data_IF_539807911107
#
_entry.id   IF_539807911107
#
_cell.length_a   1.000
_cell.length_b   1.000
_cell.length_c   1.000
_cell.angle_alpha   90.00
_cell.angle_beta   90.00
_cell.angle_gamma   90.00
#
_symmetry.space_group_name_H-M   'P 1'
#
loop_
_entity.id
_entity.type
_entity.pdbx_description
1 polymer ?
#
# COMPACT_ATOMS: atom_id res chain seq x y z
N UNK A 1 18.63 -4.87 -10.43
CA UNK A 1 19.27 -4.59 -8.44
C UNK A 1 19.39 -5.96 -8.16
N UNK A 2 20.71 -5.84 -7.06
CA UNK A 2 20.83 -7.47 -6.23
C UNK A 2 19.57 -7.93 -5.48
N UNK A 3 19.09 -8.86 -5.31
CA UNK A 3 18.29 -9.09 -4.10
C UNK A 3 19.69 -9.48 -2.80
N UNK A 4 19.24 -8.50 -1.68
CA UNK A 4 20.02 -8.49 -0.49
C UNK A 4 18.64 -7.42 0.47
N UNK A 5 19.35 -7.98 1.23
CA UNK A 5 19.14 -6.80 2.54
C UNK A 5 20.18 -6.00 3.23
N UNK A 6 19.93 -4.92 3.29
CA UNK A 6 20.54 -3.78 3.67
C UNK A 6 19.75 -3.33 4.93
N UNK A 7 20.60 -2.90 5.88
CA UNK A 7 20.48 -2.58 7.15
C UNK A 7 19.90 -0.78 6.55
N UNK A 8 19.00 -0.42 6.58
CA UNK A 8 18.66 1.55 6.31
C UNK A 8 19.29 2.45 7.08
N UNK A 9 19.00 1.93 8.67
CA UNK A 9 20.23 2.81 9.53
C UNK A 9 21.83 2.87 9.49
N UNK A 10 22.15 1.76 9.17
CA UNK A 10 23.59 1.85 9.31
C UNK A 10 24.23 1.59 7.97
N UNK A 11 23.38 1.30 6.63
CA UNK A 11 23.80 1.23 5.71
C UNK A 11 24.61 -0.49 5.08
N UNK A 12 24.75 -1.24 5.96
CA UNK A 12 25.08 -2.64 6.07
C UNK A 12 24.31 -3.76 5.45
N UNK A 13 25.35 -4.44 4.44
CA UNK A 13 24.02 -6.03 3.76
C UNK A 13 24.60 -6.44 5.12
N UNK A 14 23.45 -7.17 5.20
CA UNK A 14 22.89 -8.02 6.24
C UNK A 14 22.73 -9.52 5.55
N UNK A 15 22.43 -9.92 4.24
CA UNK A 15 22.69 -11.20 4.11
C UNK A 15 22.06 -10.98 2.26
N UNK A 16 22.93 -11.23 1.44
CA UNK A 16 22.92 -11.84 -0.20
C UNK A 16 21.91 -13.02 -0.75
N UNK A 17 20.86 -12.55 -1.61
CA UNK A 17 20.34 -13.82 -2.61
C UNK A 17 20.49 -14.27 -3.54
N UNK A 18 20.54 -15.20 -4.45
CA UNK A 18 21.15 -15.90 -5.89
C UNK A 18 19.15 -15.80 -6.07
N UNK A 19 18.96 -15.04 -7.50
CA UNK A 19 17.95 -14.92 -7.97
C UNK A 19 17.74 -16.70 -8.71
N UNK A 20 16.62 -17.19 -8.84
CA UNK A 20 15.67 -18.60 -9.54
C UNK A 20 16.11 -18.66 -10.60
N UNK A 21 16.54 -19.48 -10.99
CA UNK A 21 16.87 -19.62 -12.42
C UNK A 21 15.62 -20.47 -12.88
N UNK A 22 15.30 -20.71 -14.36
CA UNK A 22 14.14 -20.79 -15.20
C UNK A 22 13.40 -22.32 -14.74
N UNK A 23 14.64 -23.09 -14.35
CA UNK A 23 14.30 -24.41 -13.73
C UNK A 23 13.39 -24.69 -12.60
N UNK A 24 13.73 -23.45 -11.51
CA UNK A 24 13.37 -23.44 -10.52
C UNK A 24 12.02 -22.57 -10.64
N UNK A 25 12.02 -21.42 -11.36
CA UNK A 25 10.33 -20.68 -11.59
C UNK A 25 9.82 -22.16 -12.17
N UNK A 26 10.05 -22.84 -13.02
CA UNK A 26 9.25 -24.02 -13.90
C UNK A 26 8.52 -24.67 -12.64
N UNK A 27 9.53 -25.31 -11.95
CA UNK A 27 9.00 -26.09 -10.79
C UNK A 27 7.97 -25.43 -9.68
N UNK A 28 7.93 -24.13 -9.39
CA UNK A 28 6.88 -23.24 -8.90
C UNK A 28 5.87 -23.18 -9.48
N UNK A 29 5.92 -22.58 -10.55
CA UNK A 29 4.91 -22.70 -11.93
C UNK A 29 4.39 -23.62 -11.28
N UNK A 30 4.34 -25.08 -11.87
CA UNK A 30 3.80 -26.27 -12.01
C UNK A 30 2.98 -26.81 -10.45
N UNK A 31 4.04 -26.79 -9.19
CA UNK A 31 3.30 -26.37 -8.02
C UNK A 31 2.24 -25.94 -7.39
N UNK A 32 2.00 -24.37 -8.05
CA UNK A 32 1.08 -23.63 -8.21
C UNK A 32 -0.04 -23.98 -8.89
N UNK A 33 0.06 -24.50 -9.93
CA UNK A 33 -1.00 -25.03 -10.90
C UNK A 33 -1.63 -26.41 -10.42
N UNK A 34 -0.91 -27.23 -9.63
CA UNK A 34 -1.22 -28.40 -9.12
C UNK A 34 -1.92 -28.19 -7.74
N UNK A 35 -1.27 -27.38 -6.92
CA UNK A 35 -2.38 -26.42 -6.11
C UNK A 35 -3.49 -26.28 -5.82
N UNK A 36 -3.74 -25.26 -6.58
CA UNK A 36 -5.15 -25.14 -7.63
C UNK A 36 -5.75 -25.69 -7.52
N UNK A 37 -5.50 -26.65 -8.12
CA UNK A 37 -6.63 -27.68 -8.69
C UNK A 37 -7.47 -28.56 -7.24
N UNK A 38 -6.63 -28.55 -6.50
CA UNK A 38 -6.71 -28.76 -4.72
C UNK A 38 -7.34 -28.28 -3.99
N UNK A 39 -6.70 -26.41 -4.08
CA UNK A 39 -7.33 -25.63 -3.30
C UNK A 39 -8.77 -24.95 -3.29
N UNK A 40 -9.42 -24.96 -4.65
CA UNK A 40 -10.12 -24.58 -5.06
C UNK A 40 -11.34 -25.48 -4.88
N UNK A 41 -11.14 -26.50 -4.79
CA UNK A 41 -12.44 -27.51 -4.27
C UNK A 41 -12.51 -27.42 -2.68
N UNK A 42 -11.32 -26.85 -1.79
CA UNK A 42 -11.79 -26.56 -0.50
C UNK A 42 -13.03 -26.44 0.03
N UNK A 43 -13.48 -26.71 1.31
CA UNK A 43 -14.69 -26.08 1.73
C UNK A 43 -13.98 -24.50 2.42
N UNK A 44 -14.75 -23.92 2.24
CA UNK A 44 -14.97 -21.87 3.00
C UNK A 44 -14.43 -22.75 4.61
N UNK A 45 -14.87 -23.32 5.55
CA UNK A 45 -14.36 -23.91 6.69
C UNK A 45 -13.28 -23.75 6.59
N UNK A 46 -12.64 -24.88 5.70
CA UNK A 46 -11.41 -25.60 5.51
C UNK A 46 -10.47 -24.32 5.59
N UNK A 47 -10.74 -23.34 4.43
CA UNK A 47 -9.69 -22.48 4.09
C UNK A 47 -9.79 -21.34 4.90
N UNK A 48 -11.17 -21.30 5.77
CA UNK A 48 -11.05 -20.36 7.13
C UNK A 48 -10.03 -20.81 8.29
N UNK A 49 -10.21 -22.02 8.33
CA UNK A 49 -9.25 -22.80 9.62
C UNK A 49 -8.22 -22.32 9.47
N UNK A 50 -7.42 -23.02 7.95
CA UNK A 50 -5.97 -22.67 7.82
C UNK A 50 -5.65 -21.31 8.03
N UNK A 51 -6.40 -20.15 7.08
CA UNK A 51 -6.29 -18.53 7.27
C UNK A 51 -6.15 -18.20 8.77
N UNK A 52 -6.73 -18.58 9.88
CA UNK A 52 -6.51 -18.14 11.37
C UNK A 52 -5.86 -19.11 12.12
N UNK A 53 -4.97 -19.89 11.44
CA UNK A 53 -3.87 -21.07 11.95
C UNK A 53 -2.71 -19.51 11.24
N UNK A 54 -2.61 -19.13 10.22
CA UNK A 54 -1.71 -18.23 9.53
C UNK A 54 -1.75 -16.48 10.86
N UNK A 55 -2.77 -16.26 10.90
CA UNK A 55 -3.46 -15.17 12.23
C UNK A 55 -2.52 -16.12 13.57
N UNK A 56 -3.03 -16.40 13.76
CA UNK A 56 -2.02 -17.11 15.46
C UNK A 56 -0.66 -17.24 14.96
N UNK A 57 0.13 -17.56 13.88
CA UNK A 57 1.48 -17.51 13.96
C UNK A 57 2.26 -16.15 13.71
N UNK A 58 1.40 -15.00 13.41
CA UNK A 58 1.87 -13.86 13.04
C UNK A 58 1.51 -13.35 14.26
N UNK A 59 0.47 -13.38 15.27
CA UNK A 59 0.17 -12.57 16.65
C UNK A 59 1.48 -13.29 17.62
N UNK A 60 1.77 -14.58 17.46
CA UNK A 60 2.47 -15.25 17.94
C UNK A 60 4.35 -14.68 17.99
N UNK A 61 4.26 -14.46 17.08
CA UNK A 61 5.77 -14.13 16.18
C UNK A 61 5.75 -12.83 15.76
N UNK A 62 5.18 -12.36 16.08
CA UNK A 62 5.09 -10.83 15.92
C UNK A 62 6.40 -10.10 16.07
N UNK A 63 6.92 -9.97 17.15
CA UNK A 63 8.53 -9.61 17.17
C UNK A 63 9.66 -10.05 16.57
N UNK A 64 9.17 -11.04 15.87
CA UNK A 64 10.68 -11.98 15.87
C UNK A 64 10.61 -10.97 13.61
N UNK A 65 9.47 -11.05 13.56
CA UNK A 65 8.69 -10.71 12.10
C UNK A 65 8.87 -9.39 11.93
N UNK A 66 8.90 -8.73 12.98
CA UNK A 66 8.89 -7.07 13.03
C UNK A 66 10.38 -6.68 12.82
N UNK A 67 11.23 -7.16 14.14
CA UNK A 67 12.92 -6.81 13.56
C UNK A 67 12.57 -7.56 12.60
N UNK A 68 12.62 -8.46 11.50
CA UNK A 68 13.47 -8.50 10.15
C UNK A 68 12.48 -7.25 9.24
N UNK A 69 11.14 -6.80 9.36
CA UNK A 69 11.13 -5.53 8.34
C UNK A 69 11.57 -4.70 8.70
N UNK A 70 11.93 -4.16 10.56
CA UNK A 70 12.49 -3.45 10.74
C UNK A 70 14.11 -3.25 10.00
N UNK A 71 15.01 -4.17 9.97
CA UNK A 71 16.29 -4.60 9.25
C UNK A 71 16.08 -4.42 7.99
N UNK A 72 15.04 -4.61 7.16
CA UNK A 72 15.11 -4.91 5.91
C UNK A 72 15.00 -3.19 5.12
N UNK A 73 13.82 -2.53 5.90
CA UNK A 73 13.34 -1.17 5.59
C UNK A 73 13.33 -0.16 6.48
N UNK A 74 13.94 -0.28 7.68
CA UNK A 74 14.03 0.86 8.02
C UNK A 74 12.52 1.62 8.84
N UNK A 75 11.50 0.48 8.95
CA UNK A 75 10.42 1.18 9.74
C UNK A 75 10.57 0.75 11.46
N UNK A 76 9.81 1.62 11.79
CA UNK A 76 10.37 1.97 13.43
C UNK A 76 9.83 0.43 13.72
N UNK A 77 10.59 -0.16 14.74
CA UNK A 77 10.17 -1.61 15.52
C UNK A 77 8.34 -1.55 15.42
N UNK A 78 8.44 -0.48 16.94
CA UNK A 78 6.44 -0.17 17.19
C UNK A 78 5.86 -0.58 16.06
N UNK A 79 6.20 0.42 14.86
CA UNK A 79 4.99 0.22 13.72
C UNK A 79 5.30 -1.34 12.84
N UNK A 80 6.02 -2.10 13.08
CA UNK A 80 6.33 -3.20 12.10
C UNK A 80 5.57 -4.00 13.06
N UNK A 81 5.29 -3.95 14.45
CA UNK A 81 4.82 -4.78 15.31
C UNK A 81 3.01 -4.88 14.81
N UNK A 82 2.75 -3.56 14.97
CA UNK A 82 1.01 -3.04 14.75
C UNK A 82 0.84 -3.50 13.46
N UNK A 83 2.07 -3.53 11.88
CA UNK A 83 1.84 -3.76 10.74
C UNK A 83 1.39 -5.62 11.12
N UNK A 84 2.25 -6.30 11.45
CA UNK A 84 2.10 -7.89 11.63
C UNK A 84 0.96 -8.04 12.32
N UNK A 85 0.64 -7.32 13.51
CA UNK A 85 -0.98 -7.51 14.32
C UNK A 85 -1.92 -7.19 13.35
N UNK A 86 -2.11 -5.64 12.00
CA UNK A 86 -2.75 -5.97 11.16
C UNK A 86 -3.06 -6.87 10.33
N UNK A 87 -2.10 -7.44 9.61
CA UNK A 87 -2.14 -8.31 8.91
C UNK A 87 -2.74 -9.94 9.35
N UNK A 88 -2.45 -9.75 11.04
CA UNK A 88 -3.65 -11.41 11.53
C UNK A 88 -4.96 -10.66 11.68
N UNK A 89 -5.36 -9.65 12.15
CA UNK A 89 -6.76 -9.07 12.00
C UNK A 89 -7.51 -8.97 10.60
N UNK A 90 -6.76 -9.12 9.51
CA UNK A 90 -6.94 -8.97 8.34
C UNK A 90 -7.77 -10.87 7.70
N UNK A 91 -6.52 -11.33 7.99
CA UNK A 91 -6.46 -12.82 8.12
C UNK A 91 -8.22 -13.38 8.89
N UNK A 92 -8.21 -12.99 10.39
CA UNK A 92 -9.73 -13.41 10.63
C UNK A 92 -10.29 -12.90 9.79
N UNK A 93 -10.44 -11.25 10.00
CA UNK A 93 -11.98 -10.98 9.21
C UNK A 93 -12.28 -11.62 7.94
N UNK A 94 -11.39 -12.01 6.56
CA UNK A 94 -11.55 -12.66 5.28
C UNK A 94 -11.61 -14.11 6.30
N UNK A 95 -11.30 -15.28 6.70
CA UNK A 95 -11.98 -16.05 7.76
C UNK A 95 -13.28 -15.77 8.12
N UNK A 96 -14.08 -15.18 8.63
CA UNK A 96 -15.20 -15.11 9.19
C UNK A 96 -16.42 -14.44 8.18
N UNK A 97 -16.02 -13.63 7.23
CA UNK A 97 -16.86 -12.85 5.93
C UNK A 97 -16.70 -13.69 4.67
N UNK A 98 -15.49 -14.45 3.90
CA UNK A 98 -15.29 -14.19 3.12
C UNK A 98 -16.40 -15.32 2.24
N UNK A 99 -16.89 -15.99 2.51
CA UNK A 99 -18.02 -17.31 2.68
C UNK A 99 -19.08 -16.24 2.37
N UNK A 100 -19.72 -15.61 3.10
CA UNK A 100 -20.96 -14.06 2.52
C UNK A 100 -20.49 -13.18 1.49
N UNK A 101 -19.15 -12.90 1.64
CA UNK A 101 -19.30 -12.25 -0.03
C UNK A 101 -19.21 -12.77 -1.27
N UNK A 102 -19.08 -14.06 -1.40
CA UNK A 102 -18.88 -15.18 -3.14
C UNK A 102 -20.44 -16.03 -2.59
N UNK A 103 -20.87 -15.57 -1.70
CA UNK A 103 -22.33 -16.58 -2.24
C UNK A 103 -22.92 -16.05 -3.43
N UNK A 104 -24.18 -16.80 -3.80
CA UNK A 104 -25.01 -16.77 -5.46
C UNK A 104 -25.89 -15.70 -5.48
N UNK A 105 -25.69 -14.76 -6.21
CA UNK A 105 -26.30 -13.99 -6.20
C UNK A 105 -27.58 -14.07 -7.16
N UNK A 106 -28.88 -14.43 -6.67
CA UNK A 106 -30.22 -14.85 -7.28
C UNK A 106 -30.27 -13.25 -8.49
N UNK A 107 -30.68 -14.14 -9.62
CA UNK A 107 -30.92 -13.07 -10.49
C UNK A 107 -32.83 -13.54 -10.77
N UNK A 108 -33.67 -12.19 -11.23
CA UNK A 108 -35.27 -12.66 -11.74
C UNK A 108 -34.86 -12.48 -13.29
N UNK A 109 -35.04 -13.36 -13.71
CA UNK A 109 -35.41 -13.37 -15.31
C UNK A 109 -36.50 -15.03 -15.79
N UNK A 110 -36.69 -15.15 -16.56
CA UNK A 110 -37.64 -16.17 -17.41
C UNK A 110 -36.99 -17.37 -17.53
N UNK A 111 -35.81 -17.86 -16.36
CA UNK A 111 -35.25 -18.58 -16.21
C UNK A 111 -36.15 -19.69 -14.94
N UNK A 112 -36.05 -20.91 -14.71
CA UNK A 112 -36.69 -21.40 -13.85
C UNK A 112 -35.78 -21.16 -13.00
N UNK A 113 -34.44 -21.07 -12.42
CA UNK A 113 -33.22 -20.58 -11.74
C UNK A 113 -32.41 -19.39 -12.35
N UNK A 114 -31.72 -18.78 -12.13
CA UNK A 114 -30.75 -17.81 -12.43
C UNK A 114 -29.81 -17.67 -11.86
N UNK A 115 -28.69 -16.97 -11.38
CA UNK A 115 -27.63 -16.38 -10.69
C UNK A 115 -26.58 -16.10 -10.64
N UNK A 116 -25.92 -15.56 -9.90
CA UNK A 116 -24.24 -15.31 -10.50
C UNK A 116 -23.86 -16.07 -9.50
N UNK A 117 -22.73 -16.75 -10.20
CA UNK A 117 -21.82 -17.70 -9.11
C UNK A 117 -20.39 -17.35 -9.22
N UNK A 118 -19.55 -17.03 -7.99
CA UNK A 118 -17.86 -16.65 -8.10
C UNK A 118 -17.33 -17.78 -7.81
N UNK A 119 -16.10 -17.80 -8.80
CA UNK A 119 -15.75 -19.25 -9.03
C UNK A 119 -14.26 -18.64 -9.19
N UNK A 120 -12.68 -19.16 -8.23
CA UNK A 120 -11.45 -18.61 -8.32
C UNK A 120 -10.79 -18.93 -9.85
N UNK A 121 -9.85 -18.41 -10.13
CA UNK A 121 -9.51 -18.10 -11.76
C UNK A 121 -8.26 -18.45 -11.48
N UNK A 122 -7.29 -19.18 -10.26
CA UNK A 122 -5.86 -19.68 -10.47
C UNK A 122 -5.05 -18.96 -9.91
N UNK A 123 -3.69 -19.52 -10.72
CA UNK A 123 -2.78 -18.43 -9.83
C UNK A 123 -2.56 -17.07 -9.91
N UNK A 124 -2.49 -16.54 -9.42
CA UNK A 124 -2.47 -14.80 -9.38
C UNK A 124 -0.70 -14.29 -8.98
N UNK A 125 -0.46 -13.54 -9.99
CA UNK A 125 1.44 -13.35 -9.42
C UNK A 125 1.35 -11.75 -9.04
N UNK A 126 1.71 -11.72 -7.83
CA UNK A 126 1.61 -10.90 -7.00
C UNK A 126 2.66 -9.81 -6.73
N UNK A 127 3.17 -9.23 -7.27
CA UNK A 127 3.96 -8.06 -7.11
C UNK A 127 4.24 -6.75 -6.51
N UNK A 128 4.75 -6.77 -5.07
CA UNK A 128 4.69 -5.93 -3.80
C UNK A 128 5.56 -5.00 -3.54
N UNK A 129 5.77 -3.97 -2.97
CA UNK A 129 6.77 -3.21 -2.42
C UNK A 129 7.28 -3.41 -1.38
N UNK A 130 8.31 -2.60 -0.63
CA UNK A 130 8.94 -2.66 0.02
C UNK A 130 8.55 -1.74 1.25
N UNK A 131 7.09 -1.19 1.25
CA UNK A 131 7.10 0.11 2.45
C UNK A 131 6.21 -0.69 3.78
N UNK A 132 5.31 -1.48 2.95
CA UNK A 132 4.65 -2.38 4.06
C UNK A 132 4.97 -3.77 3.95
N UNK A 133 5.56 -4.54 4.46
CA UNK A 133 6.16 -5.66 3.58
C UNK A 133 5.66 -7.04 3.99
N UNK A 134 4.62 -6.93 4.81
CA UNK A 134 3.86 -7.97 5.41
C UNK A 134 2.34 -7.06 4.94
N UNK A 135 2.05 -5.84 5.09
CA UNK A 135 0.43 -5.53 5.19
C UNK A 135 -0.11 -5.97 3.22
N UNK A 136 1.26 -5.04 2.67
CA UNK A 136 0.67 -5.34 1.04
C UNK A 136 0.50 -6.79 0.52
N UNK A 137 1.48 -7.21 1.05
CA UNK A 137 1.31 -9.69 0.57
C UNK A 137 -0.24 -9.80 1.05
N UNK A 138 -0.48 -9.28 2.32
CA UNK A 138 -1.57 -10.11 3.17
C UNK A 138 -3.14 -9.39 2.78
N UNK A 139 -2.76 -7.74 2.15
CA UNK A 139 -4.23 -7.18 1.67
C UNK A 139 -4.31 -8.34 0.71
N UNK A 140 -4.02 -8.96 -0.68
CA UNK A 140 -3.75 -9.70 -1.35
C UNK A 140 -4.20 -11.43 -1.11
N UNK A 141 -3.48 -11.35 -0.23
CA UNK A 141 -3.13 -13.05 -0.40
C UNK A 141 -4.32 -13.59 0.94
N UNK A 142 -4.31 -13.10 2.00
CA UNK A 142 -6.18 -13.42 2.54
C UNK A 142 -7.45 -13.21 2.00
N UNK A 143 -7.53 -12.34 1.37
CA UNK A 143 -9.04 -12.82 0.15
C UNK A 143 -8.45 -13.55 -0.86
N UNK A 144 -7.76 -13.71 -1.98
CA UNK A 144 -7.44 -14.90 -2.66
C UNK A 144 -7.37 -16.11 -2.30
N UNK A 145 -6.50 -16.46 -1.25
CA UNK A 145 -6.58 -17.99 -0.91
C UNK A 145 -7.99 -17.81 0.26
N UNK A 146 -8.76 -17.52 0.45
CA UNK A 146 -10.03 -17.48 0.90
C UNK A 146 -11.37 -17.71 -0.20
N UNK A 147 -11.00 -17.13 -1.28
CA UNK A 147 -11.54 -16.95 -2.63
C UNK A 147 -11.04 -18.57 -3.10
N UNK A 148 -10.32 -19.05 -3.00
CA UNK A 148 -9.55 -20.26 -3.47
C UNK A 148 -8.95 -20.05 -4.79
N UNK A 149 -8.19 -19.26 -4.88
CA UNK A 149 -6.91 -19.05 -5.53
C UNK A 149 -5.75 -19.16 -4.78
N UNK A 150 -4.57 -19.51 -5.72
CA UNK A 150 -3.18 -19.38 -5.40
C UNK A 150 -2.33 -17.74 -5.75
N UNK A 151 -1.42 -17.63 -4.42
CA UNK A 151 -0.38 -16.29 -4.84
C UNK A 151 0.96 -17.12 -5.47
N UNK A 152 1.38 -16.27 -6.28
CA UNK A 152 3.14 -16.24 -6.48
C UNK A 152 3.66 -15.15 -6.12
N UNK A 153 4.07 -14.87 -4.89
CA UNK A 153 4.72 -13.05 -4.98
C UNK A 153 6.06 -13.04 -5.40
N UNK A 154 5.99 -11.93 -6.33
CA UNK A 154 7.38 -11.27 -6.66
C UNK A 154 7.44 -9.58 -5.16
N UNK A 155 8.02 -10.37 -4.27
CA UNK A 155 8.48 -9.18 -3.62
C UNK A 155 9.38 -8.18 -3.99
N UNK A 156 9.75 -6.90 -3.33
CA UNK A 156 10.43 -5.61 -4.00
C UNK A 156 12.16 -6.99 -2.96
N UNK A 157 13.14 -6.09 -3.62
CA UNK A 157 14.24 -6.50 -3.87
C UNK A 157 15.08 -6.64 -2.75
N UNK A 158 14.54 -5.54 -1.83
CA UNK A 158 15.32 -5.19 -0.74
C UNK A 158 14.79 -5.66 0.56
N UNK A 159 13.53 -6.55 0.82
CA UNK A 159 13.00 -6.95 1.62
C UNK A 159 12.82 -8.34 1.20
N UNK A 160 13.99 -9.35 0.72
CA UNK A 160 13.51 -10.86 0.80
C UNK A 160 13.61 -11.94 1.57
N UNK A 161 13.89 -11.90 2.66
CA UNK A 161 13.66 -11.99 4.41
C UNK A 161 12.31 -12.21 4.59
N UNK A 162 11.45 -11.21 4.62
CA UNK A 162 10.05 -10.70 4.75
C UNK A 162 9.39 -11.56 3.60
N UNK A 163 9.27 -11.87 2.83
CA UNK A 163 9.16 -12.37 1.48
C UNK A 163 9.47 -13.93 2.09
N UNK A 164 10.15 -14.51 2.55
CA UNK A 164 10.28 -15.62 2.79
C UNK A 164 9.88 -15.82 4.06
N UNK A 165 9.62 -15.54 4.75
CA UNK A 165 9.07 -15.77 6.61
C UNK A 165 7.35 -15.64 5.76
N UNK A 166 7.22 -14.78 5.20
CA UNK A 166 5.53 -14.89 4.63
C UNK A 166 4.82 -16.27 3.90
N UNK A 167 6.13 -16.97 3.73
CA UNK A 167 6.13 -18.42 3.03
C UNK A 167 6.00 -18.65 3.25
N UNK A 168 6.68 -18.90 4.56
CA UNK A 168 6.89 -20.33 5.35
C UNK A 168 5.75 -20.20 6.23
N UNK A 169 5.01 -18.90 6.31
CA UNK A 169 3.75 -18.66 7.33
C UNK A 169 2.98 -19.29 7.20
N UNK A 170 2.41 -19.59 5.51
CA UNK A 170 1.36 -19.99 5.32
C UNK A 170 1.68 -21.52 5.13
N UNK A 171 2.97 -22.18 4.76
CA UNK A 171 3.18 -23.46 4.69
C UNK A 171 3.01 -24.27 6.55
N UNK A 172 3.68 -23.26 7.09
CA UNK A 172 3.44 -23.86 8.89
C UNK A 172 2.03 -23.19 9.09
N UNK A 173 1.60 -22.96 8.47
CA UNK A 173 -0.01 -22.84 8.62
C UNK A 173 -0.86 -24.42 8.29
N UNK A 174 0.13 -24.73 7.85
CA UNK A 174 -0.95 -26.29 6.50
C UNK A 174 -1.56 -25.90 5.34
N UNK A 175 -1.38 -24.93 4.67
CA UNK A 175 -1.62 -24.58 3.38
C UNK A 175 -0.99 -25.61 2.44
N UNK A 176 -0.89 -26.32 1.21
CA UNK A 176 -0.39 -26.83 0.28
C UNK A 176 0.94 -25.99 0.38
N UNK A 177 2.10 -26.04 -0.23
CA UNK A 177 3.18 -25.39 -0.71
C UNK A 177 3.11 -24.93 -1.97
N UNK A 178 2.55 -25.32 -2.67
CA UNK A 178 2.21 -24.13 -4.32
C UNK A 178 1.13 -23.60 -3.49
N UNK A 179 0.28 -23.46 -2.72
CA UNK A 179 -0.63 -22.64 -2.70
C UNK A 179 -0.26 -20.95 -2.36
N UNK A 180 1.05 -20.66 -1.80
CA UNK A 180 1.26 -19.30 -1.53
C UNK A 180 3.12 -19.46 -1.76
N UNK A 181 3.09 -18.90 -2.43
CA UNK A 181 5.11 -19.06 -3.18
C UNK A 181 5.79 -18.13 -3.09
N UNK A 182 6.87 -17.82 -2.81
CA UNK A 182 7.73 -16.42 -3.16
C UNK A 182 9.04 -16.94 -4.10
N UNK A 183 8.76 -15.57 -5.23
CA UNK A 183 9.74 -15.83 -6.51
C UNK A 183 11.05 -14.69 -6.09
N UNK A 184 12.39 -15.35 -5.76
CA UNK A 184 13.10 -14.51 -5.75
C UNK A 184 13.95 -14.41 -6.85
N UNK A 185 13.27 -13.40 -7.84
CA UNK A 185 13.81 -13.16 -9.39
C UNK A 185 13.92 -11.58 -9.37
N UNK A 186 14.32 -10.79 -10.39
CA UNK A 186 14.66 -9.89 -10.81
C UNK A 186 13.79 -9.45 -11.61
N UNK A 187 13.42 -8.37 -11.82
CA UNK A 187 12.46 -7.36 -12.48
C UNK A 187 12.30 -7.71 -14.09
N UNK A 188 13.41 -7.93 -14.91
CA UNK A 188 13.05 -8.21 -16.24
C UNK A 188 12.53 -9.84 -16.20
N UNK A 189 12.43 -10.68 -15.20
CA UNK A 189 11.93 -12.00 -15.73
C UNK A 189 10.60 -12.05 -15.18
N UNK A 190 9.78 -10.60 -14.84
CA UNK A 190 8.41 -10.67 -14.28
C UNK A 190 7.14 -10.18 -15.61
N UNK A 191 7.53 -9.96 -17.19
CA UNK A 191 7.07 -10.33 -18.13
C UNK A 191 6.99 -11.88 -18.89
N UNK A 192 7.97 -12.01 -18.48
CA UNK A 192 7.88 -13.87 -19.00
C UNK A 192 6.73 -15.06 -18.21
N UNK A 193 6.44 -13.91 -16.70
CA UNK A 193 5.46 -14.39 -16.04
C UNK A 193 4.45 -14.04 -16.16
N UNK A 194 4.18 -12.80 -16.75
CA UNK A 194 2.76 -12.77 -17.03
C UNK A 194 1.85 -13.36 -18.40
N UNK A 195 3.24 -12.84 -19.72
CA UNK A 195 2.89 -14.41 -20.24
C UNK A 195 2.72 -15.69 -20.40
N UNK A 196 3.34 -16.19 -19.37
CA UNK A 196 2.36 -17.41 -18.66
C UNK A 196 1.89 -17.86 -18.58
N UNK A 197 0.65 -19.34 -19.48
CA UNK A 197 -1.05 -19.19 -19.45
C UNK A 197 -1.14 -19.57 -18.05
N UNK A 198 -0.42 -20.35 -17.40
CA UNK A 198 -0.82 -20.60 -15.78
C UNK A 198 -0.86 -19.62 -15.26
N UNK A 199 -0.48 -18.35 -15.18
CA UNK A 199 -0.70 -17.28 -14.39
C UNK A 199 -1.72 -17.06 -15.03
N UNK A 200 -2.65 -16.67 -13.99
CA UNK A 200 -4.09 -15.99 -14.35
C UNK A 200 -4.76 -14.69 -14.26
N UNK A 201 -4.15 -14.06 -13.64
CA UNK A 201 -4.28 -12.62 -13.25
C UNK A 201 -2.63 -12.19 -12.50
N UNK A 202 -2.56 -10.62 -12.29
CA UNK A 202 -1.75 -9.77 -11.92
C UNK A 202 -2.39 -9.09 -10.77
N UNK A 203 -2.02 -8.73 -9.68
CA UNK A 203 -1.98 -7.54 -8.55
C UNK A 203 -0.44 -6.78 -8.82
N UNK A 204 -0.42 -5.90 -8.41
CA UNK A 204 0.77 -4.79 -8.18
C UNK A 204 0.59 -3.87 -7.62
N UNK A 205 1.34 -3.20 -6.31
CA UNK A 205 1.35 -2.32 -5.47
C UNK A 205 2.81 -2.28 -5.42
N UNK A 206 2.96 -0.13 -6.45
CA UNK A 206 3.95 -0.22 -6.41
C UNK A 206 4.66 1.08 -7.23
N UNK A 207 5.38 1.70 -7.93
CA UNK A 207 5.46 3.05 -8.86
C UNK A 207 4.39 2.79 -10.32
N UNK A 208 3.87 3.76 -10.75
CA UNK A 208 3.20 4.18 -11.44
C UNK A 208 4.13 3.67 -12.75
N UNK A 209 5.09 3.48 -12.88
CA UNK A 209 5.93 3.34 -13.86
C UNK A 209 5.43 1.83 -14.31
N UNK A 210 5.80 1.23 -12.89
CA UNK A 210 6.45 -0.45 -12.59
C UNK A 210 4.64 -0.77 -13.39
N UNK A 211 3.78 -0.15 -12.34
CA UNK A 211 2.13 -0.17 -12.56
C UNK A 211 1.97 -0.51 -14.19
N UNK A 212 2.62 0.76 -15.21
CA UNK A 212 2.14 0.80 -16.70
C UNK A 212 3.22 -0.34 -17.20
N UNK A 213 4.15 -0.61 -16.68
CA UNK A 213 4.48 -1.67 -17.61
C UNK A 213 4.17 -3.35 -17.20
N UNK A 214 3.72 -3.57 -16.30
CA UNK A 214 2.91 -4.55 -15.97
C UNK A 214 1.50 -4.76 -16.24
N UNK A 215 0.78 -3.75 -16.31
CA UNK A 215 -0.85 -3.27 -16.50
C UNK A 215 -0.67 -3.62 -17.98
N UNK A 216 0.32 -2.62 -19.14
CA UNK A 216 0.05 -3.18 -20.64
C UNK A 216 0.66 -4.67 -21.05
N UNK A 217 1.59 -5.07 -20.40
CA UNK A 217 1.56 -6.72 -20.62
C UNK A 217 0.69 -7.81 -20.42
N UNK A 218 0.01 -7.63 -18.96
CA UNK A 218 -1.05 -8.34 -18.67
C UNK A 218 -2.27 -8.06 -20.11
N UNK A 219 -2.57 -6.33 -20.41
CA UNK A 219 -3.65 -6.55 -21.38
C UNK A 219 -3.49 -6.94 -22.89
N UNK A 220 -2.13 -7.23 -22.82
CA UNK A 220 -1.52 -8.12 -24.10
C UNK A 220 -2.03 -9.26 -24.03
N UNK A 221 -2.27 -10.17 -23.02
CA UNK A 221 -2.59 -11.41 -22.71
C UNK A 221 -4.21 -11.44 -21.82
N UNK A 222 -4.87 -10.23 -22.28
CA UNK A 222 -6.12 -10.14 -21.74
C UNK A 222 -6.47 -11.13 -20.58
N UNK A 223 -5.36 -10.57 -19.25
CA UNK A 223 -5.42 -11.10 -18.21
C UNK A 223 -5.62 -10.08 -17.04
N UNK A 224 -6.79 -9.94 -16.01
CA UNK A 224 -7.27 -9.06 -15.28
C UNK A 224 -5.83 -8.66 -14.50
N UNK A 225 -6.16 -7.24 -13.59
CA UNK A 225 -5.14 -6.45 -13.16
C UNK A 225 -5.63 -5.65 -11.94
N UNK A 226 -5.22 -6.32 -10.89
CA UNK A 226 -5.66 -4.91 -9.93
C UNK A 226 -4.22 -3.91 -9.71
N UNK A 227 -4.09 -2.93 -9.72
CA UNK A 227 -3.12 -1.78 -9.72
C UNK A 227 -3.26 -0.98 -8.44
N UNK A 228 -2.16 -0.78 -7.63
CA UNK A 228 -1.92 -0.09 -6.73
C UNK A 228 -1.24 0.89 -6.65
N UNK A 229 -1.19 2.25 -7.02
CA UNK A 229 -0.04 3.00 -7.53
C UNK A 229 -0.02 4.41 -6.38
N UNK A 230 1.04 4.77 -6.75
CA UNK A 230 1.43 6.41 -6.01
C UNK A 230 -0.32 7.11 -5.76
N UNK A 231 0.51 8.08 -4.82
CA UNK A 231 -0.69 9.14 -4.41
C UNK A 231 0.25 9.92 -4.31
N UNK A 232 -0.16 11.45 -4.01
CA UNK A 232 -0.07 12.60 -3.91
C UNK A 232 -1.19 13.17 -2.56
N UNK A 233 -1.43 12.72 -1.81
CA UNK A 233 -3.12 12.85 -0.96
C UNK A 233 -3.33 14.09 -0.23
N UNK A 234 -4.07 14.48 -0.81
CA UNK A 234 -4.57 16.16 -0.24
C UNK A 234 -4.81 15.72 1.23
N UNK A 235 -4.43 16.34 2.08
CA UNK A 235 -4.89 17.12 3.73
C UNK A 235 -5.41 18.19 3.77
N UNK A 236 -6.74 18.96 3.58
CA UNK A 236 -7.57 20.07 3.66
C UNK A 236 -7.52 19.98 5.17
N UNK A 237 -7.70 21.10 5.40
CA UNK A 237 -7.86 22.11 7.05
C UNK A 237 -8.85 23.42 6.82
N UNK A 238 -10.35 23.04 7.47
CA UNK A 238 -10.73 24.33 7.18
C UNK A 238 -11.61 25.26 8.35
N UNK A 239 -11.53 25.86 8.75
CA UNK A 239 -12.17 27.30 9.67
C UNK A 239 -12.72 26.28 10.80
N UNK A 240 -13.67 25.36 10.87
CA UNK A 240 -14.79 24.70 11.27
C UNK A 240 -14.17 23.35 12.17
N UNK A 241 -12.79 23.10 11.77
CA UNK A 241 -12.07 21.78 12.19
C UNK A 241 -11.36 22.31 13.68
N UNK A 242 -11.80 20.79 14.63
CA UNK A 242 -10.58 20.55 15.47
C UNK A 242 -8.95 20.92 15.64
N UNK A 243 -8.64 22.01 15.29
CA UNK A 243 -7.88 22.71 15.36
C UNK A 243 -6.46 21.55 15.79
N UNK A 244 -6.80 21.67 16.96
CA UNK A 244 -5.75 21.02 17.49
C UNK A 244 -5.43 19.71 17.13
N UNK A 245 -6.50 19.00 17.32
CA UNK A 245 -6.36 17.75 16.35
C UNK A 245 -5.87 17.61 14.90
N UNK A 246 -6.58 18.43 13.79
CA UNK A 246 -5.85 18.79 12.67
C UNK A 246 -4.50 18.71 12.71
N UNK A 247 -3.46 19.36 13.36
CA UNK A 247 -2.40 19.86 13.16
C UNK A 247 -1.75 18.43 13.54
N UNK A 248 -2.04 18.27 14.91
CA UNK A 248 -1.38 16.39 15.29
C UNK A 248 -1.50 15.44 14.54
N UNK A 249 -2.74 15.56 14.02
CA UNK A 249 -2.96 14.50 12.85
C UNK A 249 -2.23 14.55 11.21
N UNK A 250 -1.97 15.82 11.03
CA UNK A 250 -1.30 16.15 10.04
C UNK A 250 0.42 15.87 9.92
N UNK A 251 0.87 16.22 11.35
CA UNK A 251 1.95 15.84 11.06
C UNK A 251 2.13 14.46 11.23
N UNK A 252 1.30 13.24 11.75
CA UNK A 252 1.02 12.23 11.95
C UNK A 252 0.78 11.37 10.17
N UNK A 253 0.23 12.18 9.64
CA UNK A 253 -0.48 11.67 8.14
C UNK A 253 0.83 11.71 7.52
N UNK A 254 1.30 12.91 7.46
CA UNK A 254 2.59 13.28 6.82
C UNK A 254 3.71 11.92 6.91
N UNK A 255 4.25 11.98 8.46
CA UNK A 255 5.11 10.94 9.10
C UNK A 255 5.40 9.54 9.07
N UNK A 256 3.83 9.04 8.81
CA UNK A 256 3.79 7.55 8.77
C UNK A 256 4.46 7.20 8.17
N UNK A 257 5.16 5.90 8.71
CA UNK A 257 6.40 5.20 7.62
C UNK A 257 7.02 5.94 7.06
N UNK A 258 7.68 7.03 7.93
CA UNK A 258 9.17 7.89 7.60
C UNK A 258 8.63 8.92 6.12
N UNK A 259 6.93 8.95 6.19
CA UNK A 259 6.50 9.53 5.23
C UNK A 259 6.45 8.46 3.69
N UNK A 260 7.04 7.70 3.35
CA UNK A 260 6.62 6.46 2.98
C UNK A 260 5.88 5.34 2.93
N UNK A 261 4.47 5.78 2.55
CA UNK A 261 2.85 5.57 2.38
C UNK A 261 2.17 6.12 1.38
N UNK A 262 2.41 5.40 0.23
CA UNK A 262 0.79 5.87 -0.98
C UNK A 262 -0.04 6.98 -0.40
N UNK A 263 -0.74 6.29 0.80
CA UNK A 263 -1.57 7.16 1.19
C UNK A 263 -0.70 7.88 2.44
N UNK A 264 0.06 8.41 2.43
CA UNK A 264 0.63 9.85 3.29
C UNK A 264 -0.04 11.18 3.02
N UNK A 265 -0.22 11.84 3.77
CA UNK A 265 -0.66 12.95 2.98
C UNK A 265 0.58 13.97 2.48
N UNK A 266 0.49 14.67 1.57
CA UNK A 266 1.71 15.03 1.06
C UNK A 266 1.34 17.02 0.77
N UNK A 267 0.51 16.90 0.52
CA UNK A 267 0.11 17.94 0.07
C UNK A 267 -1.37 18.95 0.86
N UNK A 268 -0.32 20.07 1.63
CA UNK A 268 -1.28 20.41 3.05
C UNK A 268 -2.48 21.95 2.59
N UNK A 269 -3.98 21.60 2.35
CA UNK A 269 -4.61 22.64 1.57
C UNK A 269 -5.05 23.18 3.18
N UNK A 270 -4.45 24.64 3.22
CA UNK A 270 -5.06 25.14 4.61
C UNK A 270 -5.77 26.40 4.42
N UNK A 271 -6.90 26.62 4.75
CA UNK A 271 -7.78 27.94 4.69
C UNK A 271 -7.32 29.34 5.24
N UNK A 272 -7.16 30.52 4.80
CA UNK A 272 -6.32 31.30 4.87
C UNK A 272 -6.52 32.18 6.14
N UNK A 273 -8.11 32.28 6.87
CA UNK A 273 -7.94 32.51 8.42
C UNK A 273 -7.38 31.83 9.21
N UNK A 274 -7.21 30.61 8.85
CA UNK A 274 -6.22 29.99 10.23
C UNK A 274 -4.51 29.61 9.59
N UNK A 275 -4.46 29.67 8.63
CA UNK A 275 -3.44 29.22 7.74
C UNK A 275 -1.45 29.37 8.79
N UNK A 276 -1.65 31.06 9.00
CA UNK A 276 -0.28 31.34 9.76
C UNK A 276 -0.26 30.38 10.94
N UNK A 277 -1.80 30.08 11.65
CA UNK A 277 -1.35 29.73 13.23
C UNK A 277 -1.20 28.10 12.86
N UNK A 278 -1.85 27.60 11.89
CA UNK A 278 -1.77 26.47 11.44
C UNK A 278 -0.18 26.10 10.73
N UNK A 279 0.10 26.72 10.05
CA UNK A 279 1.51 26.28 9.70
C UNK A 279 2.85 26.47 10.52
N UNK A 280 3.08 27.58 11.79
CA UNK A 280 3.66 27.66 12.95
C UNK A 280 3.21 26.56 13.79
N UNK A 281 2.52 25.97 14.26
CA UNK A 281 2.48 24.71 14.90
C UNK A 281 2.47 23.55 14.05
N UNK A 282 2.14 23.63 13.19
CA UNK A 282 2.93 22.36 12.15
C UNK A 282 4.16 22.29 12.23
N UNK A 283 4.77 22.83 11.56
CA UNK A 283 6.84 23.25 11.78
C UNK A 283 6.65 23.43 12.94
N UNK A 284 6.40 23.65 14.10
CA UNK A 284 6.61 23.64 15.66
C UNK A 284 7.21 21.98 15.64
N UNK A 285 5.70 21.12 15.40
CA UNK A 285 5.88 19.53 15.69
C UNK A 285 6.54 19.14 14.58
N UNK A 286 6.98 19.58 13.32
CA UNK A 286 7.37 18.87 12.57
C UNK A 286 9.10 18.79 13.08
N UNK A 287 9.41 19.97 13.22
CA UNK A 287 10.77 20.47 13.92
C UNK A 287 11.21 19.84 15.24
N UNK A 288 10.42 19.36 16.07
CA UNK A 288 10.57 18.67 17.09
C UNK A 288 10.58 17.07 17.09
N UNK A 289 10.16 16.50 15.94
CA UNK A 289 10.48 15.16 15.74
C UNK A 289 11.45 14.75 15.73
N UNK A 290 11.90 13.60 16.99
CA UNK A 290 13.23 12.34 16.77
C UNK A 290 13.35 11.74 15.84
N UNK A 291 14.51 11.75 15.32
CA UNK A 291 15.01 11.47 14.17
C UNK A 291 15.81 10.54 14.53
N UNK A 292 16.02 8.96 14.10
CA UNK A 292 16.80 8.24 15.10
C UNK A 292 17.10 6.59 14.74
N UNK A 293 17.69 5.63 15.52
CA UNK A 293 17.90 3.96 15.39
C UNK A 293 15.92 3.84 15.42
N UNK A 294 15.69 3.28 14.86
CA UNK A 294 14.31 2.62 14.65
C UNK A 294 14.03 1.32 15.53
N UNK A 295 14.71 1.14 16.33
CA UNK A 295 14.76 0.01 17.29
C UNK A 295 14.48 1.45 18.92
N UNK A 296 14.68 2.57 18.70
CA UNK A 296 14.55 2.82 19.99
C UNK A 296 12.94 3.56 19.96
N UNK A 297 12.90 3.02 21.37
CA UNK A 297 11.15 3.60 21.25
C UNK A 297 10.71 4.90 21.67
N UNK A 298 11.93 5.72 21.50
CA UNK A 298 11.63 7.74 21.61
C UNK A 298 11.66 7.59 20.10
N UNK A 299 12.41 7.26 18.94
CA UNK A 299 12.37 7.43 17.44
C UNK A 299 11.27 8.28 17.36
N UNK A 300 10.75 8.58 16.32
CA UNK A 300 9.39 9.04 15.40
C UNK A 300 9.83 9.03 13.96
N UNK A 301 11.02 8.83 13.75
CA UNK A 301 10.98 9.17 11.96
C UNK A 301 12.71 7.78 11.92
N UNK A 302 12.32 7.06 11.07
CA UNK A 302 13.44 6.31 10.90
C UNK A 302 13.95 6.44 9.74
N UNK A 303 15.28 5.75 8.81
CA UNK A 303 15.77 5.97 8.03
C UNK A 303 14.81 5.89 6.81
N UNK A 304 15.19 6.04 5.66
CA UNK A 304 14.33 6.44 4.26
C UNK A 304 15.13 4.23 4.04
N UNK A 305 14.36 3.80 3.05
CA UNK A 305 14.35 2.49 3.23
C UNK A 305 15.72 1.81 2.16
N UNK A 306 15.94 2.70 0.98
CA UNK A 306 17.46 2.56 0.14
C UNK A 306 17.69 3.90 -0.11
N UNK A 307 19.14 4.28 -0.28
CA UNK A 307 20.09 5.25 -0.52
C UNK A 307 19.40 5.90 -1.99
N UNK A 308 18.65 4.96 -2.88
CA UNK A 308 18.15 5.26 -4.01
C UNK A 308 17.09 6.23 -3.87
N UNK A 309 16.28 6.05 -2.33
CA UNK A 309 14.98 6.91 -2.34
C UNK A 309 15.25 7.99 -1.74
N UNK A 310 16.56 7.58 -0.73
CA UNK A 310 17.03 9.44 -0.05
C UNK A 310 17.21 10.28 -1.04
N UNK A 311 18.33 9.82 -2.44
CA UNK A 311 18.58 10.68 -3.14
C UNK A 311 17.57 11.19 -3.92
N UNK A 312 16.83 10.25 -4.13
CA UNK A 312 15.50 10.83 -5.09
C UNK A 312 14.59 12.40 -4.32
N UNK A 313 14.31 11.56 -2.94
CA UNK A 313 14.03 12.74 -2.06
C UNK A 313 14.49 13.91 -2.05
N UNK A 314 15.99 14.11 -2.16
CA UNK A 314 16.21 15.27 -1.65
C UNK A 314 16.52 16.11 -3.12
N UNK A 315 16.91 15.10 -4.29
CA UNK A 315 16.55 15.86 -5.37
C UNK A 315 15.17 16.83 -5.84
N UNK A 316 14.00 16.03 -5.31
CA UNK A 316 12.48 16.68 -5.11
C UNK A 316 12.56 17.87 -4.36
N UNK A 317 12.97 17.46 -3.18
CA UNK A 317 13.26 18.98 -2.62
C UNK A 317 14.10 20.12 -2.85
N UNK A 318 14.97 19.78 -3.24
CA UNK A 318 16.53 20.89 -4.26
C UNK A 318 15.48 21.19 -5.37
N UNK A 319 15.04 20.46 -6.43
CA UNK A 319 14.32 20.95 -7.51
C UNK A 319 13.22 21.83 -7.28
N UNK A 320 12.12 21.44 -5.85
CA UNK A 320 11.18 22.17 -5.84
C UNK A 320 11.51 23.85 -5.38
N UNK A 321 12.73 23.30 -4.58
CA UNK A 321 13.12 25.14 -3.86
C UNK A 321 13.56 26.09 -5.42
N UNK A 322 14.41 25.33 -6.18
CA UNK A 322 14.98 26.03 -7.23
C UNK A 322 14.02 26.29 -8.20
N UNK A 323 12.84 25.89 -7.88
CA UNK A 323 12.07 26.45 -8.72
C UNK A 323 10.92 27.46 -8.46
N UNK A 324 11.04 27.81 -6.68
CA UNK A 324 11.09 29.14 -6.37
C UNK A 324 10.12 28.69 -4.50
N UNK A 325 10.20 26.95 -4.43
CA UNK A 325 9.61 27.07 -2.94
C UNK A 325 10.06 27.78 -1.57
N UNK A 326 9.74 27.78 -1.06
CA UNK A 326 10.64 28.03 0.28
C UNK A 326 10.64 26.77 1.46
N UNK A 327 11.60 26.83 1.99
CA UNK A 327 11.93 25.77 3.04
C UNK A 327 11.72 26.36 4.34
N UNK A 328 10.97 25.83 5.50
CA UNK A 328 10.53 26.08 6.18
C UNK A 328 11.12 25.49 7.50
N UNK A 329 11.58 24.06 7.59
CA UNK A 329 12.63 23.27 8.32
C UNK A 329 12.90 22.21 7.09
N UNK A 330 13.89 21.77 7.41
CA UNK A 330 14.65 20.29 7.08
C UNK A 330 15.30 20.64 5.53
N UNK A 331 14.62 19.79 5.34
CA UNK A 331 15.46 20.10 3.42
C UNK A 331 16.76 19.05 3.45
N UNK A 332 17.50 18.80 4.53
CA UNK A 332 18.94 17.96 4.38
C UNK A 332 18.47 16.85 4.62
N UNK A 333 19.54 15.99 3.84
CA UNK A 333 20.22 14.70 4.09
C UNK A 333 21.10 14.42 5.86
N UNK A 334 20.73 13.52 6.76
CA UNK A 334 21.28 13.61 8.10
C UNK A 334 22.62 12.83 7.77
N UNK A 335 24.20 13.36 7.99
CA UNK A 335 25.19 13.17 7.91
C UNK A 335 25.28 11.85 9.13
N UNK A 336 26.36 10.83 8.37
CA UNK A 336 26.31 9.70 9.67
C UNK A 336 26.35 8.31 8.08
N UNK A 337 26.16 7.21 9.56
CA UNK A 337 25.66 5.86 8.59
C UNK A 337 24.13 5.59 8.17
N UNK A 338 23.55 5.12 7.62
CA UNK A 338 22.32 4.74 7.36
C UNK A 338 21.26 6.27 5.90
N UNK A 339 19.94 6.07 5.78
CA UNK A 339 20.08 6.90 5.05
C UNK A 339 18.05 7.86 5.62
N UNK A 340 19.06 8.13 6.48
CA UNK A 340 18.25 9.50 7.22
C UNK A 340 18.07 10.87 6.21
N UNK A 341 16.27 11.29 6.73
CA UNK A 341 16.40 12.59 6.08
C UNK A 341 15.51 13.39 7.23
N UNK A 342 15.50 14.82 6.97
CA UNK A 342 15.15 15.39 8.20
C UNK A 342 13.63 15.83 7.56
N UNK A 343 12.86 15.68 8.85
CA UNK A 343 11.43 16.31 8.58
C UNK A 343 11.62 17.44 8.32
N UNK A 344 10.63 17.56 7.05
CA UNK A 344 11.08 18.87 6.08
C UNK A 344 9.42 19.75 5.72
N UNK A 345 9.31 21.06 5.28
CA UNK A 345 8.14 21.33 5.12
C UNK A 345 8.32 22.52 3.89
N UNK A 346 7.87 22.74 3.03
CA UNK A 346 7.73 23.42 1.85
C UNK A 346 6.71 24.40 1.68
N UNK A 347 7.20 25.76 1.59
CA UNK A 347 5.51 26.40 0.94
C UNK A 347 6.03 27.46 -0.35
N UNK A 348 4.98 28.32 -0.40
CA UNK A 348 4.59 28.88 -1.42
C UNK A 348 5.94 27.73 -2.98
N UNK A 349 4.80 26.60 -3.02
CA UNK A 349 5.56 25.83 -3.87
C UNK A 349 5.16 26.10 -4.96
N UNK A 350 5.70 26.10 -6.35
CA UNK A 350 4.87 26.33 -7.42
C UNK A 350 4.68 24.77 -8.03
N UNK A 351 3.07 25.49 -8.74
CA UNK A 351 2.61 24.43 -9.66
C UNK A 351 3.34 23.47 -10.56
N UNK A 352 4.33 23.76 -11.33
CA UNK A 352 5.34 23.06 -11.64
C UNK A 352 6.35 22.31 -11.21
N UNK A 353 6.75 22.56 -9.78
CA UNK A 353 7.70 21.87 -9.24
C UNK A 353 7.35 20.55 -8.98
N UNK A 354 8.46 19.28 -8.52
CA UNK A 354 8.24 18.29 -8.00
C UNK A 354 7.75 17.87 -6.74
N UNK A 355 7.52 18.48 -5.86
CA UNK A 355 6.87 18.93 -4.83
C UNK A 355 4.96 18.92 -4.86
N UNK A 356 4.70 19.75 -5.70
CA UNK A 356 3.34 19.76 -6.50
C UNK A 356 2.97 18.46 -7.43
N UNK A 357 3.87 18.03 -8.41
CA UNK A 357 3.41 17.16 -9.56
C UNK A 357 3.95 16.06 -9.07
N UNK A 358 4.49 15.79 -8.61
CA UNK A 358 4.94 14.10 -8.62
C UNK A 358 4.94 13.57 -6.40
N UNK A 359 4.64 12.48 -6.64
CA UNK A 359 4.76 11.66 -4.86
C UNK A 359 6.27 12.00 -4.74
N UNK A 360 6.27 12.81 -3.58
CA UNK A 360 7.43 12.75 -3.03
C UNK A 360 7.07 11.71 -1.65
N UNK A 361 7.83 10.48 -1.76
CA UNK A 361 7.70 9.04 -0.83
C UNK A 361 9.15 9.36 0.56
N UNK A 362 8.52 10.53 1.26
CA UNK A 362 9.53 10.60 2.49
C UNK A 362 8.71 11.89 3.33
N UNK A 363 9.40 12.55 4.63
CA UNK A 363 9.12 13.16 5.38
C UNK A 363 8.89 14.44 5.12
N UNK A 364 8.67 15.00 3.89
CA UNK A 364 8.25 16.07 3.25
C UNK A 364 6.70 16.67 2.93
N UNK A 365 6.54 17.48 3.77
CA UNK A 365 5.16 18.47 3.42
C UNK A 365 5.11 19.83 2.54
N UNK A 366 4.36 19.73 1.40
CA UNK A 366 4.22 20.46 0.97
C UNK A 366 2.82 21.74 1.70
N UNK A 367 2.81 22.70 1.64
CA UNK A 367 1.62 23.72 2.03
C UNK A 367 1.41 24.65 1.63
N UNK A 368 -0.09 24.82 1.36
CA UNK A 368 -0.49 25.70 0.09
C UNK A 368 -1.78 26.45 1.07
N UNK A 369 -1.92 27.67 1.09
CA UNK A 369 -2.83 28.67 1.50
C UNK A 369 -4.39 28.74 0.57
N UNK A 370 -5.41 28.14 1.17
CA UNK A 370 -6.97 28.19 0.29
C UNK A 370 -7.74 29.31 0.82
N UNK A 371 -8.71 29.85 0.04
CA UNK A 371 -9.80 30.71 0.33
C UNK A 371 -10.68 29.98 0.73
N UNK A 372 -11.17 29.02 0.52
CA UNK A 372 -12.28 28.45 0.41
C UNK A 372 -12.30 26.64 -0.02
N UNK A 373 -13.58 26.17 0.09
CA UNK A 373 -13.64 24.31 -0.23
C UNK A 373 -13.80 24.72 -1.80
N UNK A 374 -14.16 24.99 -2.35
CA UNK A 374 -13.93 25.26 -3.85
C UNK A 374 -12.35 25.21 -4.38
N UNK A 375 -11.52 26.19 -3.69
CA UNK A 375 -10.31 26.26 -3.95
C UNK A 375 -9.21 25.17 -3.71
N UNK A 376 -9.89 24.55 -2.34
CA UNK A 376 -9.09 23.56 -2.24
C UNK A 376 -9.35 22.14 -2.48
N UNK A 377 -10.55 21.90 -3.33
CA UNK A 377 -10.92 21.06 -4.18
C UNK A 377 -10.14 20.93 -5.71
N UNK A 378 -10.53 22.11 -6.10
CA UNK A 378 -9.82 22.59 -7.34
C UNK A 378 -8.29 22.19 -7.21
N UNK A 379 -7.60 22.24 -6.08
CA UNK A 379 -6.28 22.36 -5.92
C UNK A 379 -5.72 20.93 -5.49
N UNK A 380 -6.56 20.56 -4.91
CA UNK A 380 -6.59 18.65 -4.53
C UNK A 380 -6.85 18.23 -5.77
N UNK A 381 -7.44 18.26 -6.50
CA UNK A 381 -8.51 17.62 -7.45
C UNK A 381 -7.00 17.93 -8.81
N UNK A 382 -6.29 18.85 -8.80
CA UNK A 382 -5.05 19.30 -9.79
C UNK A 382 -4.39 18.82 -9.86
N UNK A 383 -4.35 17.05 -9.93
CA UNK A 383 -3.29 15.93 -9.66
C UNK A 383 -3.57 15.09 -10.67
N UNK A 384 -2.22 14.56 -10.75
CA UNK A 384 -2.70 12.87 -11.65
C UNK A 384 -2.92 11.82 -10.42
N UNK A 385 -3.07 12.06 -9.47
CA UNK A 385 -3.13 10.90 -8.76
C UNK A 385 -4.45 11.42 -8.16
N UNK A 386 -5.19 9.92 -7.30
CA UNK A 386 -6.31 10.29 -6.42
C UNK A 386 -6.36 8.96 -6.19
N UNK A 387 -5.75 8.74 -4.70
CA UNK A 387 -5.54 7.54 -4.16
C UNK A 387 -6.29 7.66 -3.04
N UNK A 388 -6.11 8.74 -2.15
CA UNK A 388 -7.01 8.96 -0.92
C UNK A 388 -6.57 10.55 -1.21
N UNK A 389 -8.10 10.88 0.14
CA UNK A 389 -7.79 12.07 0.74
C UNK A 389 -8.63 12.15 1.93
N UNK A 390 -8.35 13.73 2.78
CA UNK A 390 -8.26 13.96 3.73
C UNK A 390 -8.97 14.91 4.25
N UNK A 391 -10.15 15.35 4.87
CA UNK A 391 -10.70 17.13 4.61
C UNK A 391 -11.28 17.20 6.33
N UNK A 392 -10.98 18.16 6.85
CA UNK A 392 -10.88 18.46 8.38
C UNK A 392 -11.83 19.42 8.33
N UNK A 393 -13.18 19.43 8.84
CA UNK A 393 -14.21 20.03 9.16
C UNK A 393 -15.71 19.94 9.39
N UNK A 394 -16.02 20.71 10.90
CA UNK A 394 -17.38 20.75 11.45
C UNK A 394 -18.62 21.14 10.82
N UNK A 395 -18.33 21.41 9.76
CA UNK A 395 -19.45 22.02 8.81
C UNK A 395 -20.25 20.65 7.96
N UNK A 396 -21.78 20.53 8.16
CA UNK A 396 -21.56 19.29 7.42
C UNK A 396 -21.48 19.80 5.94
N UNK A 397 -22.24 20.77 5.45
CA UNK A 397 -22.33 21.06 4.07
C UNK A 397 -21.16 20.76 3.76
N UNK A 398 -19.69 20.99 4.21
CA UNK A 398 -18.51 21.41 3.82
C UNK A 398 -17.88 19.70 3.49
N UNK A 399 -18.49 18.74 4.61
CA UNK A 399 -18.23 17.76 4.82
C UNK A 399 -18.93 16.47 3.43
N UNK A 400 -19.96 17.24 3.02
CA UNK A 400 -20.75 16.41 2.00
C UNK A 400 -19.79 16.78 0.78
N UNK A 401 -19.74 18.08 0.64
CA UNK A 401 -18.82 18.43 -0.71
C UNK A 401 -17.41 17.96 -0.79
N UNK A 402 -16.78 18.02 0.41
CA UNK A 402 -15.52 17.36 0.55
C UNK A 402 -15.86 15.60 -0.22
N UNK A 403 -16.76 15.06 0.12
CA UNK A 403 -17.07 13.43 -0.03
C UNK A 403 -17.32 13.81 -1.60
N UNK A 404 -18.28 14.64 -1.95
CA UNK A 404 -18.67 14.10 -3.18
C UNK A 404 -17.75 14.76 -4.62
N UNK A 405 -17.23 15.97 -4.37
CA UNK A 405 -16.13 16.31 -4.86
C UNK A 405 -14.51 16.27 -5.43
N UNK A 406 -13.97 15.32 -4.23
CA UNK A 406 -12.62 15.15 -4.31
C UNK A 406 -12.64 13.76 -5.29
N UNK A 407 -11.94 13.83 -6.40
CA UNK A 407 -11.50 13.03 -6.94
C UNK A 407 -10.42 12.00 -7.01
N UNK A 408 -10.61 11.28 -5.91
CA UNK A 408 -10.18 10.34 -5.15
C UNK A 408 -10.58 8.79 -5.17
N UNK A 409 -9.74 7.63 -4.64
CA UNK A 409 -10.78 6.80 -4.14
C UNK A 409 -11.01 6.36 -3.08
N UNK A 410 -10.75 7.29 -1.97
CA UNK A 410 -10.84 7.06 -0.79
C UNK A 410 -11.08 8.44 -0.07
N UNK A 411 -11.99 8.67 0.53
CA UNK A 411 -11.98 10.15 1.39
C UNK A 411 -12.59 9.96 2.98
N UNK A 412 -11.52 10.97 3.90
CA UNK A 412 -11.61 10.47 4.95
C UNK A 412 -12.04 11.81 5.60
N UNK A 413 -13.20 12.11 6.60
CA UNK A 413 -13.81 13.16 7.05
C UNK A 413 -13.37 12.91 8.76
N UNK A 414 -12.42 14.33 8.88
CA UNK A 414 -11.78 14.43 10.04
C UNK A 414 -11.02 12.71 11.19
N UNK A 415 -10.33 12.66 9.70
CA UNK A 415 -9.65 11.60 9.95
C UNK A 415 -8.17 11.22 8.99
N UNK A 416 -7.50 11.28 9.42
CA UNK A 416 -6.23 10.43 8.47
C UNK A 416 -6.46 9.42 7.21
N UNK A 417 -6.07 9.33 5.80
CA UNK A 417 -6.12 8.06 5.51
C UNK A 417 -5.89 6.90 5.56
N UNK A 418 -6.71 5.66 5.90
CA UNK A 418 -6.13 4.12 6.61
C UNK A 418 -6.69 3.42 5.54
N UNK A 419 -6.05 2.18 5.65
CA UNK A 419 -6.86 0.81 4.88
C UNK A 419 -7.45 -0.30 6.06
N UNK A 420 -8.33 -0.41 6.05
CA UNK A 420 -9.28 -1.14 6.21
C UNK A 420 -10.06 -2.42 5.92
N UNK A 421 -9.83 -3.57 6.78
CA UNK A 421 -9.87 -4.59 5.96
C UNK A 421 -12.03 -4.83 5.25
N UNK A 422 -13.23 -4.15 5.90
CA UNK A 422 -13.84 -3.63 5.87
C UNK A 422 -14.63 -3.22 4.79
N UNK A 423 -13.82 -2.15 4.12
CA UNK A 423 -13.70 -0.70 3.43
C UNK A 423 -12.79 -1.27 2.19
N UNK A 424 -13.17 -1.12 0.55
CA UNK A 424 -12.36 -1.31 -0.46
C UNK A 424 -11.71 -0.43 -0.65
N UNK A 425 -10.24 -0.74 -1.12
CA UNK A 425 -8.96 -0.06 -0.91
C UNK A 425 -8.59 0.19 -2.20
N UNK A 426 -8.60 1.34 -3.02
CA UNK A 426 -7.62 1.92 -4.34
C UNK A 426 -8.16 3.20 -4.98
N UNK A 427 -7.44 3.81 -5.75
CA UNK A 427 -7.54 4.98 -6.10
C UNK A 427 -7.94 5.06 -7.22
N UNK A 428 -7.92 5.75 -7.79
CA UNK A 428 -8.51 6.48 -9.40
C UNK A 428 -7.47 7.54 -10.33
N UNK A 429 -7.75 7.90 -11.77
CA UNK A 429 -6.46 8.60 -12.08
C UNK A 429 -5.39 7.62 -12.34
N UNK A 430 -4.05 8.04 -12.17
CA UNK A 430 -2.99 7.52 -12.18
C UNK A 430 -2.46 6.64 -11.31
N UNK A 431 -3.27 6.70 -9.99
CA UNK A 431 -3.18 6.05 -8.84
C UNK A 431 -3.74 4.54 -8.73
N UNK A 432 -4.16 3.79 -9.56
CA UNK A 432 -4.42 2.51 -9.92
C UNK A 432 -5.62 2.14 -10.82
N UNK A 433 -6.19 0.97 -10.61
CA UNK A 433 -7.19 0.86 -11.78
C UNK A 433 -7.71 -0.96 -11.01
N UNK A 434 -8.73 -0.73 -10.31
CA UNK A 434 -9.61 -2.10 -9.14
C UNK A 434 -9.24 -1.95 -7.86
N UNK A 435 -9.90 -2.62 -6.80
CA UNK A 435 -10.04 -2.29 -5.51
C UNK A 435 -9.40 -3.52 -4.87
N UNK A 436 -8.83 -3.27 -3.75
CA UNK A 436 -8.38 -4.53 -2.87
C UNK A 436 -8.96 -4.31 -1.58
N UNK A 437 -9.23 -5.01 -0.94
CA UNK A 437 -10.03 -5.24 0.30
C UNK A 437 -11.79 -5.09 0.35
N UNK A 438 -12.37 -5.03 1.34
CA UNK A 438 -14.02 -5.68 1.37
C UNK A 438 -14.36 -6.66 0.27
N UNK A 439 -15.60 -6.81 -0.03
CA UNK A 439 -16.16 -7.38 -0.86
C UNK A 439 -16.12 -7.36 -2.35
N UNK A 440 -15.07 -6.10 -2.49
CA UNK A 440 -15.02 -5.88 -3.86
C UNK A 440 -13.29 -6.26 -4.17
N UNK A 441 -12.55 -6.39 -2.98
CA UNK A 441 -11.63 -6.38 -3.29
C UNK A 441 -11.46 -8.10 -3.69
N UNK A 442 -12.13 -9.03 -2.82
CA UNK A 442 -12.40 -10.35 -2.37
C UNK A 442 -12.93 -10.91 -4.09
N UNK A 443 -13.47 -9.96 -4.87
CA UNK A 443 -14.22 -10.85 -5.69
C UNK A 443 -13.25 -9.97 -7.22
N UNK A 444 -12.24 -9.32 -7.31
CA UNK A 444 -11.49 -8.85 -8.23
C UNK A 444 -11.12 -10.16 -9.10
N UNK A 445 -10.54 -10.86 -8.08
CA UNK A 445 -9.79 -12.28 -9.05
C UNK A 445 -11.24 -13.14 -9.15
N UNK A 446 -11.85 -13.47 -9.28
CA UNK A 446 -12.81 -14.18 -9.85
C UNK A 446 -13.42 -14.02 -11.32
N UNK A 447 -14.11 -15.49 -11.29
CA UNK A 447 -14.93 -15.53 -12.47
C UNK A 447 -16.51 -15.40 -11.94
N UNK A 448 -17.51 -14.26 -12.11
CA UNK A 448 -18.63 -13.88 -12.02
C UNK A 448 -19.00 -14.72 -12.84
N UNK A 449 -19.43 -15.83 -13.08
CA UNK A 449 -20.60 -16.83 -13.89
C UNK A 449 -22.04 -16.60 -13.78
N UNK A 450 -22.41 -16.21 -15.13
CA UNK A 450 -24.18 -16.64 -14.96
C UNK A 450 -24.18 -17.96 -15.18
N UNK A 451 -25.13 -18.16 -14.38
CA UNK A 451 -25.87 -19.93 -14.31
C UNK A 451 -27.61 -19.32 -14.54
N UNK A 452 -27.59 -19.88 -15.55
CA UNK A 452 -29.10 -19.85 -15.91
C UNK A 452 -29.53 -21.56 -16.37
N UNK A 453 -30.65 -21.96 -15.91
CA UNK A 453 -31.44 -23.13 -15.51
C UNK A 453 -33.10 -22.73 -16.16
N UNK A 454 -33.03 -23.59 -17.66
CA UNK A 454 -34.07 -23.52 -17.82
C UNK A 454 -35.56 -24.01 -17.42
#
# INVERSE_FOLDING_TARGET
MAIASINPATGEKLKGFTAFNDAEIERRLKRAEHAFQQHRRESFPKRAQLLVSVATLLEREKKELARTMTLEMGKLFRASVEEIEKCARGCRYYAENAERFLEDEPAQTDARRSYLHYEPIGPILAIMPWNFPFWQVFRFAAPALMAGNVGILKHAANVPQCALAIEQLFCRAGFDEGAFQTLLIEAKQIEKLIVDPRIKAVTLTGSEKAGSAVGSTAAREIKKTVLELGGSDPFIVMPSADFGLAVSTAVKARTINTGQSCIAAKRFFIADKIYDNFLEKFVEQMRTLKVGDPFDETTEIGPLATEQILNGVHEQVQKSMAAGAKLLTGGNRIAGPGFFYEPTVLVDVPRNSPAYREEVFGPVAAVFRVRDPEEAIEMANDSRFGLAASAWTNDPVEQELFASELESGMVFINAMSASDPRLPFGGVKRSGVGRELGAHGIREFMNAKTIWVA
#
